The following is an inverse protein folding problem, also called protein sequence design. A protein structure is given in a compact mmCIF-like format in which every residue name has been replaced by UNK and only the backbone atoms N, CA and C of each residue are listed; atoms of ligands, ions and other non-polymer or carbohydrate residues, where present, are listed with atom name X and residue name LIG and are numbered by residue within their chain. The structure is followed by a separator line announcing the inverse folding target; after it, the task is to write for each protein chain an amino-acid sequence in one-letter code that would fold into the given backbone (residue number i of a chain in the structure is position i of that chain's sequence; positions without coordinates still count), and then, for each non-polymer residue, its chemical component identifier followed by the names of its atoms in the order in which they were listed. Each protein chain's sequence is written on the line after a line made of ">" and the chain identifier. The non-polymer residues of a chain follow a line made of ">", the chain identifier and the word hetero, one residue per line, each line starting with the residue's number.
data_IF_439799676680
#
_entry.id   IF_439799676680
#
_cell.length_a   1.000
_cell.length_b   1.000
_cell.length_c   1.000
_cell.angle_alpha   90.00
_cell.angle_beta   90.00
_cell.angle_gamma   90.00
#
_symmetry.space_group_name_H-M   'P 1'
#
loop_
_entity.id
_entity.type
_entity.pdbx_description
1 polymer ?
#
# COMPACT_ATOMS: atom_id res chain seq x y z
N UNK A 1 20.47 14.22 -7.10
CA UNK A 1 21.38 14.96 -5.76
C UNK A 1 20.30 14.63 -4.57
N UNK A 2 21.45 13.77 -3.56
CA UNK A 2 21.14 13.56 -2.27
C UNK A 2 21.21 15.40 -1.20
N UNK A 3 19.93 15.46 -0.98
CA UNK A 3 19.64 16.95 -0.48
C UNK A 3 19.65 16.62 1.16
N UNK A 4 20.67 16.32 2.38
CA UNK A 4 20.94 16.00 3.58
C UNK A 4 19.91 17.26 4.28
N UNK A 5 18.85 16.77 4.65
CA UNK A 5 18.04 17.65 5.70
C UNK A 5 18.50 17.43 6.80
N UNK A 6 19.46 18.39 7.59
CA UNK A 6 19.66 18.19 8.85
C UNK A 6 18.41 17.89 9.88
N UNK A 7 18.39 17.04 11.10
CA UNK A 7 17.54 17.33 12.24
C UNK A 7 17.43 18.43 13.01
N UNK A 8 16.61 18.76 13.59
CA UNK A 8 15.96 20.30 14.16
C UNK A 8 15.07 19.80 15.41
N UNK A 9 15.55 18.78 16.22
CA UNK A 9 15.11 18.60 17.76
C UNK A 9 15.31 19.93 18.80
N UNK A 10 14.83 21.32 18.51
CA UNK A 10 14.85 22.38 19.07
C UNK A 10 13.96 23.62 18.94
N UNK A 11 12.68 23.64 18.08
CA UNK A 11 12.31 24.73 18.04
C UNK A 11 10.87 25.06 19.11
N UNK A 12 11.64 26.07 19.93
CA UNK A 12 10.73 26.58 20.73
C UNK A 12 10.80 28.10 20.39
N UNK A 13 10.18 28.52 20.03
CA UNK A 13 10.28 30.64 20.29
C UNK A 13 9.67 31.03 18.32
N UNK A 14 9.52 30.29 17.80
CA UNK A 14 9.66 31.61 16.73
C UNK A 14 7.75 32.56 16.50
N UNK A 15 7.85 33.45 16.00
CA UNK A 15 7.01 34.22 16.10
C UNK A 15 6.13 33.90 15.12
N UNK A 16 4.64 34.52 15.78
CA UNK A 16 3.28 33.80 15.31
C UNK A 16 3.63 34.87 13.67
N UNK A 17 3.76 35.03 12.22
CA UNK A 17 3.19 35.72 11.64
C UNK A 17 2.05 35.38 10.79
N UNK A 18 1.17 35.67 10.15
CA UNK A 18 0.07 35.52 9.72
C UNK A 18 0.13 35.13 8.11
N UNK A 19 -0.53 33.79 8.19
CA UNK A 19 -0.45 32.81 6.84
C UNK A 19 -1.10 33.29 5.72
N UNK A 20 -0.31 33.56 4.68
CA UNK A 20 -0.69 33.90 3.35
C UNK A 20 0.09 33.41 2.13
N UNK A 21 -0.25 32.37 1.77
CA UNK A 21 0.90 31.04 0.93
C UNK A 21 1.60 30.59 1.58
N UNK A 22 1.85 29.51 1.16
CA UNK A 22 3.09 28.30 1.45
C UNK A 22 4.38 28.25 0.49
N UNK A 23 4.78 28.99 1.13
CA UNK A 23 6.51 28.71 0.08
C UNK A 23 7.16 28.04 1.00
N UNK A 24 8.13 26.67 0.82
CA UNK A 24 8.60 26.13 1.34
C UNK A 24 10.08 27.01 1.79
N UNK A 25 9.88 27.36 3.16
CA UNK A 25 11.34 28.12 3.43
C UNK A 25 12.20 27.63 4.69
N UNK A 26 13.11 26.94 4.16
CA UNK A 26 14.27 26.54 4.77
C UNK A 26 14.68 27.82 5.39
N UNK A 27 15.44 28.06 6.96
CA UNK A 27 15.97 28.86 7.54
C UNK A 27 17.49 28.51 8.02
N UNK A 28 18.78 29.12 7.58
CA UNK A 28 19.72 28.62 8.21
C UNK A 28 20.30 29.73 9.37
N UNK A 29 20.07 29.17 10.40
CA UNK A 29 21.37 30.32 11.26
C UNK A 29 22.79 30.64 11.19
N UNK A 30 22.98 32.09 11.03
CA UNK A 30 24.55 31.97 11.30
C UNK A 30 24.47 33.62 12.15
N UNK A 31 25.37 33.22 13.32
CA UNK A 31 25.55 34.06 14.54
C UNK A 31 23.91 34.67 15.11
N UNK A 32 23.59 35.56 15.39
CA UNK A 32 22.37 35.88 15.74
C UNK A 32 21.42 36.06 14.43
N UNK A 33 21.77 35.88 13.60
CA UNK A 33 20.53 36.01 12.25
C UNK A 33 20.15 34.88 11.77
N UNK A 34 18.77 35.26 11.58
CA UNK A 34 17.96 33.66 10.67
C UNK A 34 17.94 34.80 8.96
N UNK A 35 18.50 33.67 9.00
CA UNK A 35 18.97 33.97 7.04
C UNK A 35 17.52 32.85 6.28
N UNK A 36 16.39 33.40 6.23
CA UNK A 36 15.23 32.76 5.02
C UNK A 36 16.15 32.13 3.95
N UNK A 37 15.83 31.42 3.52
CA UNK A 37 16.43 30.51 2.03
C UNK A 37 15.45 30.47 1.27
N UNK A 38 14.88 31.67 0.66
CA UNK A 38 13.89 32.30 -0.54
C UNK A 38 14.71 31.68 -1.87
N UNK A 39 15.48 31.09 -2.19
CA UNK A 39 16.64 30.76 -3.27
C UNK A 39 15.99 29.09 -3.79
N UNK A 40 15.16 28.66 -3.30
CA UNK A 40 14.98 27.12 -2.98
C UNK A 40 14.06 26.87 -4.26
N UNK A 41 12.98 27.61 -4.19
CA UNK A 41 11.80 27.74 -5.17
C UNK A 41 12.48 28.26 -6.24
N UNK A 42 13.53 29.64 -6.66
CA UNK A 42 13.60 29.63 -7.78
C UNK A 42 15.19 28.78 -8.49
N UNK A 43 15.71 27.87 -7.82
CA UNK A 43 16.47 27.19 -8.35
C UNK A 43 15.78 25.89 -8.47
N UNK A 44 14.68 25.30 -7.88
CA UNK A 44 14.10 23.83 -8.48
C UNK A 44 12.86 24.77 -9.81
N UNK A 45 12.36 25.97 -10.08
CA UNK A 45 12.26 26.77 -11.67
C UNK A 45 13.37 26.55 -12.20
N UNK A 46 14.69 27.05 -11.90
CA UNK A 46 15.75 27.14 -12.92
C UNK A 46 15.99 25.85 -13.18
N UNK A 47 16.09 24.59 -12.81
CA UNK A 47 16.41 23.17 -12.80
C UNK A 47 15.00 22.39 -13.36
N UNK A 48 14.26 22.81 -13.30
CA UNK A 48 12.60 22.73 -14.37
C UNK A 48 13.23 23.54 -15.82
N UNK A 49 13.45 23.90 -15.78
CA UNK A 49 13.47 25.17 -17.26
C UNK A 49 14.80 24.59 -18.08
N UNK A 50 15.78 23.96 -17.27
CA UNK A 50 16.94 23.90 -17.77
C UNK A 50 17.47 22.71 -18.86
N UNK A 51 17.94 22.72 -19.89
CA UNK A 51 17.96 21.11 -21.00
C UNK A 51 19.50 21.56 -21.28
N UNK A 52 20.05 20.47 -20.97
CA UNK A 52 20.91 20.16 -21.47
C UNK A 52 21.28 20.13 -23.69
N UNK A 53 22.18 20.67 -24.09
CA UNK A 53 22.67 20.11 -25.34
C UNK A 53 22.62 19.03 -25.66
N UNK A 54 21.78 18.12 -26.78
CA UNK A 54 21.63 16.91 -27.43
C UNK A 54 22.97 16.38 -27.87
N UNK A 55 23.86 16.69 -28.19
CA UNK A 55 24.98 16.35 -28.22
C UNK A 55 26.52 16.53 -27.38
N UNK A 56 26.03 16.70 -25.96
CA UNK A 56 27.13 16.78 -25.04
C UNK A 56 26.81 15.01 -24.42
N UNK A 57 27.86 14.55 -23.44
CA UNK A 57 27.79 13.53 -22.76
C UNK A 57 27.30 14.36 -21.84
N UNK A 58 26.58 13.42 -20.44
CA UNK A 58 26.19 13.50 -19.36
C UNK A 58 26.93 14.39 -18.38
N UNK A 59 28.29 13.86 -18.20
CA UNK A 59 29.55 14.65 -17.72
C UNK A 59 29.43 15.95 -18.21
N UNK A 60 29.40 16.54 -19.35
CA UNK A 60 29.63 18.37 -19.92
C UNK A 60 28.38 18.44 -19.65
N UNK A 61 27.31 17.97 -19.48
CA UNK A 61 26.04 18.63 -19.00
C UNK A 61 25.75 18.71 -17.39
N UNK A 62 26.50 18.40 -16.84
CA UNK A 62 26.86 18.18 -15.12
C UNK A 62 27.85 19.44 -15.18
N UNK A 63 28.96 19.76 -15.46
CA UNK A 63 29.47 20.55 -15.55
C UNK A 63 29.45 21.86 -15.96
N UNK A 64 28.16 21.57 -17.04
CA UNK A 64 27.34 22.93 -17.86
C UNK A 64 26.33 23.69 -16.25
N UNK A 65 25.65 22.55 -16.35
CA UNK A 65 24.59 22.89 -15.57
C UNK A 65 25.26 23.52 -14.03
N UNK A 66 26.03 23.43 -13.73
CA UNK A 66 26.98 23.74 -12.25
C UNK A 66 27.43 25.00 -12.05
N UNK A 67 28.36 25.23 -13.65
CA UNK A 67 28.22 26.88 -14.37
C UNK A 67 27.32 27.47 -14.33
N UNK A 68 26.21 27.11 -14.69
CA UNK A 68 24.74 28.27 -15.16
C UNK A 68 24.05 27.92 -13.51
N UNK A 69 24.38 27.38 -12.48
CA UNK A 69 23.94 27.55 -10.75
C UNK A 69 24.84 28.64 -10.29
N UNK A 70 26.14 28.67 -11.06
CA UNK A 70 27.30 29.45 -10.35
C UNK A 70 26.75 30.95 -10.68
N UNK A 71 26.68 30.95 -12.20
CA UNK A 71 26.09 32.19 -13.02
C UNK A 71 24.14 32.84 -12.44
N UNK A 72 23.81 31.50 -11.82
CA UNK A 72 22.29 32.41 -11.42
C UNK A 72 22.73 32.59 -9.85
N UNK A 73 23.97 32.38 -9.57
CA UNK A 73 24.19 32.54 -8.21
C UNK A 73 22.91 31.68 -7.27
N UNK A 74 23.21 30.17 -7.66
CA UNK A 74 22.74 29.48 -6.89
C UNK A 74 24.06 28.56 -6.12
N UNK A 75 25.21 28.70 -6.49
CA UNK A 75 26.53 27.74 -5.76
C UNK A 75 27.25 28.98 -6.07
N UNK A 76 28.68 28.71 -5.20
CA UNK A 76 29.60 29.67 -5.33
C UNK A 76 30.86 29.06 -6.31
N UNK A 77 31.62 29.98 -6.66
CA UNK A 77 33.17 29.28 -8.00
C UNK A 77 33.48 27.55 -6.74
N UNK A 78 33.85 28.26 -5.99
CA UNK A 78 34.51 26.82 -5.38
C UNK A 78 33.48 25.39 -5.30
N UNK A 79 32.36 25.44 -5.33
CA UNK A 79 31.11 24.71 -5.95
C UNK A 79 31.51 23.35 -7.20
N UNK A 80 31.45 24.59 -8.26
CA UNK A 80 32.19 24.20 -9.43
C UNK A 80 33.23 23.46 -9.73
N UNK A 81 34.21 24.23 -9.10
CA UNK A 81 35.71 23.41 -9.09
C UNK A 81 35.54 21.76 -8.34
N UNK A 82 34.67 21.95 -7.33
CA UNK A 82 35.04 20.33 -6.55
C UNK A 82 34.18 19.49 -7.36
N UNK A 83 32.95 20.20 -7.90
CA UNK A 83 32.47 19.21 -8.87
C UNK A 83 33.18 18.59 -10.26
N UNK A 84 33.92 19.81 -10.65
CA UNK A 84 34.90 19.46 -11.66
C UNK A 84 35.74 18.43 -11.25
N UNK A 85 36.45 18.39 -10.24
CA UNK A 85 37.31 17.49 -9.47
C UNK A 85 36.90 16.33 -9.04
N UNK A 86 35.35 16.14 -8.66
CA UNK A 86 34.74 14.68 -8.81
C UNK A 86 34.42 13.90 -9.84
N UNK A 87 34.23 14.41 -11.21
CA UNK A 87 34.24 14.41 -12.04
C UNK A 87 34.74 13.28 -12.82
N UNK A 88 36.40 14.47 -13.11
CA UNK A 88 37.92 13.97 -13.35
C UNK A 88 37.56 12.44 -11.91
N UNK A 89 38.12 12.47 -11.35
CA UNK A 89 38.39 11.23 -10.55
C UNK A 89 37.41 9.91 -10.34
N UNK A 90 36.21 10.27 -10.99
CA UNK A 90 35.29 8.98 -11.43
C UNK A 90 35.67 8.71 -12.69
N UNK A 91 36.17 9.26 -13.33
CA UNK A 91 36.71 9.19 -15.10
C UNK A 91 38.27 8.06 -14.64
N UNK A 92 38.70 8.75 -13.79
CA UNK A 92 40.24 7.94 -13.19
C UNK A 92 40.04 6.73 -12.42
N UNK A 93 38.83 6.31 -11.80
CA UNK A 93 38.46 5.31 -11.26
C UNK A 93 37.70 4.45 -12.48
N UNK A 94 37.26 4.88 -13.57
CA UNK A 94 36.96 3.94 -14.84
C UNK A 94 35.68 4.21 -14.54
N UNK A 95 34.90 4.73 -14.39
CA UNK A 95 33.71 5.06 -14.42
C UNK A 95 33.21 5.50 -15.87
N UNK A 96 32.30 5.01 -16.36
CA UNK A 96 31.59 4.92 -17.94
C UNK A 96 30.46 5.86 -17.49
N UNK A 97 30.13 7.52 -17.75
CA UNK A 97 29.12 8.52 -17.62
C UNK A 97 28.15 7.50 -19.07
N UNK A 98 26.93 7.17 -18.75
CA UNK A 98 25.60 6.73 -19.24
C UNK A 98 25.47 8.02 -20.52
N UNK A 99 24.70 7.17 -21.47
CA UNK A 99 24.68 8.24 -22.44
C UNK A 99 23.40 9.39 -21.97
N UNK A 100 22.94 10.18 -22.62
CA UNK A 100 21.91 10.86 -22.09
C UNK A 100 20.62 10.26 -22.78
N UNK A 101 19.25 10.11 -22.48
CA UNK A 101 18.29 9.90 -22.95
C UNK A 101 17.28 10.65 -24.10
N UNK A 102 17.77 10.69 -25.50
CA UNK A 102 16.33 11.15 -25.80
C UNK A 102 15.04 11.62 -25.03
N UNK A 103 14.58 12.58 -25.49
CA UNK A 103 12.72 12.84 -25.14
C UNK A 103 12.02 12.08 -25.54
N UNK A 104 12.14 10.91 -26.29
CA UNK A 104 11.56 9.95 -26.59
C UNK A 104 11.57 8.34 -26.23
N UNK A 105 13.01 8.94 -24.81
CA UNK A 105 12.85 7.48 -24.00
C UNK A 105 11.73 7.36 -22.96
N UNK A 106 11.10 5.45 -23.67
CA UNK A 106 10.15 5.11 -22.68
C UNK A 106 11.20 5.01 -21.88
N UNK A 107 11.04 4.94 -20.24
CA UNK A 107 11.73 4.01 -19.39
C UNK A 107 10.89 3.02 -19.26
N UNK A 108 11.64 1.97 -18.93
CA UNK A 108 10.86 0.94 -19.13
C UNK A 108 10.69 0.51 -17.47
N UNK A 109 11.08 1.13 -16.42
CA UNK A 109 10.40 1.54 -15.06
C UNK A 109 9.57 2.29 -14.59
N UNK A 110 9.06 3.10 -15.78
CA UNK A 110 7.89 4.16 -15.78
C UNK A 110 6.75 3.15 -15.18
N UNK A 111 5.88 3.49 -13.85
CA UNK A 111 5.44 3.03 -13.87
C UNK A 111 3.93 2.98 -14.96
N UNK A 112 3.00 1.97 -15.30
CA UNK A 112 2.39 1.93 -16.24
C UNK A 112 0.85 2.96 -16.08
N UNK A 113 0.94 4.49 -17.76
CA UNK A 113 -0.28 4.87 -17.68
C UNK A 113 -1.42 4.19 -18.14
N UNK A 114 -1.41 2.59 -18.22
CA UNK A 114 -2.30 2.35 -18.78
C UNK A 114 -3.50 1.21 -17.92
N UNK A 115 -4.40 2.21 -17.28
CA UNK A 115 -5.24 1.85 -16.03
C UNK A 115 -5.97 0.91 -16.57
N UNK A 116 -6.32 0.54 -17.88
CA UNK A 116 -6.94 -0.26 -18.04
C UNK A 116 -6.84 -2.42 -18.42
N UNK A 117 -5.26 -2.44 -18.84
CA UNK A 117 -4.55 -3.69 -18.10
C UNK A 117 -4.28 -4.37 -16.46
N UNK A 118 -4.35 -5.23 -16.64
CA UNK A 118 -3.85 -6.25 -15.86
C UNK A 118 -2.55 -6.60 -15.60
N UNK A 119 -2.07 -6.56 -16.68
CA UNK A 119 -0.42 -6.63 -16.94
C UNK A 119 0.37 -5.51 -16.57
N UNK A 120 0.57 -5.28 -14.82
CA UNK A 120 1.22 -3.84 -14.84
C UNK A 120 2.27 -4.41 -14.08
N UNK A 121 3.75 -4.61 -14.81
CA UNK A 121 4.79 -4.91 -14.10
C UNK A 121 5.36 -3.52 -13.34
N UNK A 122 5.44 -2.30 -13.64
CA UNK A 122 6.00 -1.22 -12.80
C UNK A 122 4.88 -0.07 -11.66
N UNK A 123 4.56 -0.05 -10.74
CA UNK A 123 3.90 0.30 -9.90
C UNK A 123 4.31 1.83 -9.39
N UNK A 124 3.28 3.08 -9.17
CA UNK A 124 3.55 3.80 -8.62
C UNK A 124 3.17 3.86 -6.84
N UNK A 125 4.23 3.76 -6.20
CA UNK A 125 4.20 3.67 -4.44
C UNK A 125 4.63 4.97 -3.90
N UNK A 126 4.19 5.12 -2.73
CA UNK A 126 4.81 6.02 -1.68
C UNK A 126 4.91 5.48 -0.60
N UNK A 127 6.26 5.16 0.10
CA UNK A 127 6.51 4.68 1.36
C UNK A 127 7.20 5.55 2.20
N UNK A 128 7.17 5.71 2.99
CA UNK A 128 7.87 6.76 4.21
C UNK A 128 7.61 6.16 5.70
N UNK A 129 8.57 5.42 6.48
CA UNK A 129 8.43 4.74 7.70
C UNK A 129 9.22 6.00 8.83
N UNK A 130 8.18 6.04 9.40
CA UNK A 130 9.05 6.38 10.99
C UNK A 130 10.57 5.26 11.27
N UNK A 131 11.38 5.71 11.53
CA UNK A 131 12.86 4.83 12.49
C UNK A 131 12.33 4.21 13.42
N UNK A 132 11.43 3.17 13.30
CA UNK A 132 10.94 2.72 14.81
C UNK A 132 12.18 2.07 15.10
N UNK A 133 12.19 2.95 17.05
CA UNK A 133 13.48 1.82 17.64
C UNK A 133 12.61 0.45 17.51
N UNK A 134 14.05 -0.30 17.21
CA UNK A 134 13.91 -1.99 17.47
C UNK A 134 13.72 -2.55 18.63
N UNK A 135 13.70 -2.01 20.17
CA UNK A 135 13.02 -2.50 20.52
C UNK A 135 11.62 -2.41 21.23
N UNK A 136 10.84 -1.81 20.36
CA UNK A 136 9.59 -1.89 20.50
C UNK A 136 8.97 -3.24 19.94
N UNK A 137 8.07 -4.03 20.41
CA UNK A 137 7.41 -4.79 19.89
C UNK A 137 7.19 -4.93 18.18
N UNK A 138 7.25 -6.48 17.67
CA UNK A 138 7.09 -5.99 16.64
C UNK A 138 5.44 -5.50 16.24
N UNK A 139 5.26 -4.66 15.67
CA UNK A 139 4.18 -4.42 15.60
C UNK A 139 3.84 -4.41 14.09
N UNK A 140 2.35 -4.62 14.28
CA UNK A 140 2.10 -5.20 12.36
C UNK A 140 1.69 -4.04 11.41
N UNK A 141 1.49 -4.50 10.50
CA UNK A 141 1.36 -3.29 9.09
C UNK A 141 -0.49 -3.62 9.23
N UNK A 142 -1.19 -2.72 8.79
CA UNK A 142 -2.44 -2.26 8.26
C UNK A 142 -2.21 -2.29 6.73
N UNK A 143 -3.10 -2.63 6.30
CA UNK A 143 -3.49 -3.02 4.66
C UNK A 143 -5.31 -2.31 4.08
N UNK A 144 -5.22 -1.08 3.65
CA UNK A 144 -6.17 -0.37 3.72
C UNK A 144 -6.99 -0.93 2.12
N UNK A 145 -7.68 -1.79 1.77
CA UNK A 145 -8.18 -1.68 0.80
C UNK A 145 -9.33 -0.79 0.11
N UNK A 146 -8.89 -0.16 -0.99
CA UNK A 146 -9.83 0.62 -1.73
C UNK A 146 -10.16 -0.14 -3.26
N UNK A 147 -11.78 -0.50 -2.96
CA UNK A 147 -12.57 -1.12 -4.03
C UNK A 147 -12.86 -0.27 -5.26
N UNK A 148 -13.03 1.22 -4.87
CA UNK A 148 -13.27 2.15 -5.72
C UNK A 148 -12.15 3.18 -5.26
N UNK A 149 -11.61 4.18 -6.59
CA UNK A 149 -11.29 5.54 -5.80
C UNK A 149 -12.08 6.43 -5.16
N UNK A 150 -11.85 6.58 -4.06
CA UNK A 150 -12.49 7.32 -3.12
C UNK A 150 -11.51 8.54 -2.52
N UNK A 151 -11.90 9.63 -2.46
CA UNK A 151 -11.43 11.15 -2.28
C UNK A 151 -11.06 11.44 -0.79
N UNK A 152 -11.84 11.11 -0.04
CA UNK A 152 -12.32 11.10 1.41
C UNK A 152 -12.04 10.33 2.26
N UNK A 153 -11.54 11.06 3.87
CA UNK A 153 -11.35 9.87 4.88
C UNK A 153 -10.20 9.33 5.24
N UNK A 154 -8.83 9.60 4.39
CA UNK A 154 -7.54 8.64 4.39
C UNK A 154 -7.14 9.61 5.52
N UNK A 155 -7.38 10.88 6.05
CA UNK A 155 -6.87 11.78 6.90
C UNK A 155 -7.53 10.52 8.67
N UNK A 156 -9.04 10.75 8.47
CA UNK A 156 -9.38 9.80 9.64
C UNK A 156 -8.80 8.56 9.74
N UNK A 157 -8.52 7.70 9.09
CA UNK A 157 -7.84 6.26 8.91
C UNK A 157 -6.62 6.19 9.70
N UNK A 158 -6.02 7.40 9.06
CA UNK A 158 -4.60 7.54 9.28
C UNK A 158 -4.64 7.70 11.16
N UNK A 159 -5.43 8.60 10.98
CA UNK A 159 -5.58 9.06 12.94
C UNK A 159 -6.44 8.15 14.00
N UNK A 160 -6.77 6.97 12.76
CA UNK A 160 -7.69 5.96 14.08
C UNK A 160 -6.65 4.74 14.52
N UNK A 161 -5.57 4.62 13.52
CA UNK A 161 -4.95 3.57 13.27
C UNK A 161 -3.40 3.91 13.68
N UNK A 162 -2.72 4.82 12.58
CA UNK A 162 -1.21 4.88 12.12
C UNK A 162 -0.54 4.85 13.70
N UNK A 163 -0.75 4.95 14.97
CA UNK A 163 -0.24 5.16 16.19
C UNK A 163 0.13 3.75 16.44
N UNK A 164 -0.99 2.94 16.06
CA UNK A 164 -1.15 1.39 16.49
C UNK A 164 -0.56 0.46 15.91
N UNK A 165 0.12 0.78 14.12
CA UNK A 165 0.62 0.30 13.56
C UNK A 165 2.15 0.57 12.88
N UNK A 166 3.19 -0.50 12.66
CA UNK A 166 4.29 -0.31 11.97
C UNK A 166 4.40 0.88 10.89
N UNK A 167 3.25 0.26 9.92
CA UNK A 167 2.57 1.34 8.86
C UNK A 167 1.26 1.05 8.37
N UNK A 168 0.74 1.77 7.90
CA UNK A 168 -0.64 1.91 6.87
C UNK A 168 -0.64 1.82 5.45
N UNK A 169 -0.70 1.02 4.97
CA UNK A 169 -0.91 1.17 3.45
C UNK A 169 -2.10 1.45 2.72
N UNK A 170 -2.41 2.21 2.05
CA UNK A 170 -3.37 2.56 1.20
C UNK A 170 -3.30 1.84 -0.03
N UNK A 171 -4.30 0.78 -0.87
CA UNK A 171 -3.96 -0.50 -1.21
C UNK A 171 -4.99 -0.35 -2.72
N UNK A 172 -4.84 0.37 -3.70
CA UNK A 172 -6.32 0.11 -4.79
C UNK A 172 -5.68 1.37 -5.63
N UNK A 173 -6.93 2.12 -6.28
CA UNK A 173 -7.19 2.68 -7.65
C UNK A 173 -7.06 3.94 -6.57
N UNK A 174 -5.71 4.10 -6.25
CA UNK A 174 -5.10 5.14 -5.47
C UNK A 174 -4.47 6.73 -6.41
N UNK A 175 -4.90 7.64 -6.02
CA UNK A 175 -4.42 8.78 -6.61
C UNK A 175 -4.20 10.27 -5.32
N UNK A 176 -3.33 10.60 -5.26
CA UNK A 176 -3.00 11.39 -4.40
C UNK A 176 -3.19 12.94 -4.43
N UNK A 177 -3.40 12.71 -5.79
CA UNK A 177 -3.71 14.37 -6.38
C UNK A 177 -5.21 14.64 -6.18
N UNK A 178 -6.01 13.68 -5.92
CA UNK A 178 -7.41 13.56 -6.04
C UNK A 178 -7.84 13.32 -4.19
N UNK A 179 -6.80 13.70 -3.70
CA UNK A 179 -7.09 13.73 -2.34
C UNK A 179 -8.03 14.91 -1.77
N UNK A 180 -9.17 15.13 -1.11
CA UNK A 180 -10.12 15.86 -0.74
C UNK A 180 -9.79 16.35 0.89
N UNK A 181 -9.48 17.22 1.49
CA UNK A 181 -9.12 17.85 2.78
C UNK A 181 -10.44 18.40 3.13
N UNK A 182 -11.31 18.59 4.10
CA UNK A 182 -12.16 19.08 4.74
C UNK A 182 -11.70 20.22 6.18
N UNK A 183 -11.38 19.69 7.00
CA UNK A 183 -10.82 20.10 8.56
C UNK A 183 -9.92 19.34 8.83
N UNK A 184 -9.56 19.94 9.62
CA UNK A 184 -8.11 20.00 10.37
C UNK A 184 -7.85 18.47 11.01
N UNK A 185 -9.36 17.97 11.66
CA UNK A 185 -9.94 16.56 12.29
C UNK A 185 -10.20 15.57 10.95
N UNK A 186 -10.14 15.42 9.96
CA UNK A 186 -9.91 14.64 8.58
C UNK A 186 -9.19 14.85 7.31
N UNK A 187 -8.19 16.16 7.60
CA UNK A 187 -6.88 16.49 6.79
C UNK A 187 -6.36 15.16 6.50
N UNK A 188 -6.00 14.80 5.73
CA UNK A 188 -4.57 13.87 5.40
C UNK A 188 -3.60 14.31 6.25
N UNK A 189 -2.76 13.14 6.73
CA UNK A 189 -1.53 13.45 7.03
C UNK A 189 -0.69 13.11 6.21
N UNK A 190 0.47 13.96 5.61
CA UNK A 190 1.38 13.83 5.39
C UNK A 190 2.69 13.13 6.09
N UNK A 191 3.60 11.89 5.50
CA UNK A 191 3.14 11.35 4.19
C UNK A 191 2.29 10.38 3.83
N UNK A 192 1.60 10.53 2.81
CA UNK A 192 0.53 9.02 2.50
C UNK A 192 1.72 7.64 2.39
N UNK A 193 1.34 6.39 2.43
CA UNK A 193 2.09 5.40 2.36
C UNK A 193 1.07 4.89 1.47
N UNK A 194 0.72 4.03 0.18
CA UNK A 194 0.23 3.67 -0.60
C UNK A 194 1.04 2.72 -2.02
N UNK A 195 0.20 1.72 -1.83
CA UNK A 195 0.39 0.84 -3.94
C UNK A 195 -0.52 1.28 -4.61
N UNK A 196 -0.08 1.61 -5.64
CA UNK A 196 -1.64 2.04 -6.82
C UNK A 196 -1.66 0.48 -7.13
N UNK A 197 -2.80 -0.14 -7.31
CA UNK A 197 -3.23 -1.24 -8.20
C UNK A 197 -4.78 -0.52 -9.35
N UNK A 198 -4.41 -0.58 -10.77
CA UNK A 198 -5.35 0.07 -11.41
C UNK A 198 -6.36 -0.43 -11.52
N UNK A 199 -7.80 0.29 -11.56
CA UNK A 199 -8.70 -0.03 -11.76
C UNK A 199 -9.09 -1.22 -12.27
N UNK A 200 -8.71 -1.85 -13.45
CA UNK A 200 -8.65 -3.09 -13.92
C UNK A 200 -8.46 -4.51 -13.18
N UNK A 201 -6.93 -4.25 -12.30
CA UNK A 201 -6.70 -4.80 -11.39
C UNK A 201 -7.26 -5.16 -10.33
N UNK A 202 -7.99 -4.07 -9.23
CA UNK A 202 -9.05 -3.86 -8.70
C UNK A 202 -10.34 -4.15 -8.90
N UNK A 203 -10.28 -4.73 -10.02
CA UNK A 203 -12.07 -4.76 -10.45
C UNK A 203 -12.75 -4.26 -9.47
N UNK A 204 -13.48 -3.74 -8.89
CA UNK A 204 -14.54 -3.08 -8.14
C UNK A 204 -14.18 -3.45 -6.88
N UNK A 205 -13.05 -4.13 -6.38
CA UNK A 205 -12.84 -5.09 -5.29
C UNK A 205 -13.37 -6.59 -4.97
N UNK A 206 -12.88 -6.78 -6.26
CA UNK A 206 -12.92 -8.64 -6.45
C UNK A 206 -11.50 -9.36 -6.25
N UNK A 207 -10.57 -8.18 -7.02
CA UNK A 207 -9.11 -8.58 -6.37
C UNK A 207 -8.59 -7.70 -5.52
N UNK A 208 -9.32 -7.38 -4.33
CA UNK A 208 -8.90 -6.46 -3.04
C UNK A 208 -7.54 -7.19 -2.11
N UNK A 209 -7.99 -8.84 -2.23
CA UNK A 209 -6.73 -9.34 -1.63
C UNK A 209 -5.10 -9.39 -1.99
N UNK A 210 -5.08 -9.24 -3.16
CA UNK A 210 -4.15 -9.25 -4.02
C UNK A 210 -3.02 -7.91 -3.10
N UNK A 211 -3.84 -7.02 -3.03
CA UNK A 211 -3.10 -5.64 -1.67
C UNK A 211 -1.58 -6.60 -1.06
N UNK A 212 -2.52 -7.85 -0.31
CA UNK A 212 -1.48 -8.12 0.83
C UNK A 212 -0.34 -8.67 0.01
N UNK A 213 -0.46 -9.12 -1.26
CA UNK A 213 0.21 -9.88 -2.04
C UNK A 213 1.46 -9.15 -2.13
N UNK A 214 0.98 -7.77 -2.44
CA UNK A 214 2.17 -6.41 -2.84
C UNK A 214 2.56 -5.94 -2.09
N UNK A 215 1.91 -5.98 -0.75
CA UNK A 215 2.58 -5.37 0.34
C UNK A 215 3.85 -6.54 0.79
N UNK A 216 3.19 -7.52 0.23
CA UNK A 216 4.66 -9.03 0.67
C UNK A 216 5.87 -8.31 -0.47
N UNK A 217 5.66 -8.47 -1.67
CA UNK A 217 6.91 -7.89 -1.97
C UNK A 217 7.67 -6.75 -1.85
N UNK A 218 7.13 -6.05 -0.81
CA UNK A 218 8.20 -5.22 -0.65
C UNK A 218 9.09 -5.84 -0.01
N UNK A 219 9.08 -6.80 1.01
CA UNK A 219 9.93 -7.11 2.00
C UNK A 219 10.06 -6.18 3.21
N UNK A 220 8.97 -5.94 3.82
CA UNK A 220 9.18 -5.58 5.06
C UNK A 220 9.50 -6.09 6.15
N UNK A 221 10.46 -6.19 6.61
CA UNK A 221 10.95 -7.02 8.02
C UNK A 221 10.79 -6.47 9.34
N UNK A 222 10.78 -7.45 10.47
CA UNK A 222 10.42 -7.18 11.68
C UNK A 222 9.11 -6.44 12.10
N UNK A 223 8.36 -7.33 11.10
CA UNK A 223 6.63 -7.14 11.37
C UNK A 223 6.04 -8.16 11.96
N UNK A 224 4.99 -8.06 12.88
CA UNK A 224 4.91 -9.17 13.23
C UNK A 224 3.66 -10.19 12.13
N UNK A 225 2.94 -9.48 11.71
CA UNK A 225 1.87 -9.98 10.65
C UNK A 225 1.16 -8.44 9.73
N UNK A 226 0.10 -8.74 9.19
CA UNK A 226 -0.48 -8.01 7.96
C UNK A 226 -1.91 -8.02 8.15
N UNK A 227 -2.25 -6.79 8.82
CA UNK A 227 -3.85 -6.90 8.80
C UNK A 227 -4.47 -6.21 7.09
N UNK A 228 -5.46 -6.55 7.09
CA UNK A 228 -6.54 -6.40 5.58
C UNK A 228 -7.54 -5.89 5.78
N UNK A 229 -7.94 -4.68 5.68
CA UNK A 229 -9.31 -4.12 5.90
C UNK A 229 -9.66 -3.31 4.60
N UNK A 230 -10.76 -3.83 4.45
CA UNK A 230 -11.50 -2.64 3.07
C UNK A 230 -12.31 -1.45 3.40
N UNK A 231 -12.14 -0.57 3.00
CA UNK A 231 -12.43 1.09 3.16
C UNK A 231 -13.47 1.74 3.74
N UNK A 232 -14.24 0.34 3.59
CA UNK A 232 -15.55 1.07 4.78
C UNK A 232 -15.25 -0.01 5.85
N UNK A 233 -14.69 -0.47 6.43
CA UNK A 233 -14.20 -1.62 7.57
C UNK A 233 -14.04 -0.32 8.82
N UNK A 234 -14.82 -0.47 10.16
CA UNK A 234 -14.17 -0.50 11.18
C UNK A 234 -13.29 -1.36 12.05
N UNK A 235 -11.84 -1.17 12.03
CA UNK A 235 -11.29 -2.16 13.25
C UNK A 235 -11.27 -1.74 14.53
N UNK A 236 -11.52 -2.65 15.20
CA UNK A 236 -11.63 -2.15 17.04
C UNK A 236 -10.34 -2.63 17.51
N UNK A 237 -9.41 -2.03 17.40
CA UNK A 237 -8.02 -2.35 18.10
C UNK A 237 -7.77 -2.60 19.50
N UNK A 238 -8.76 -2.54 20.34
CA UNK A 238 -9.22 -3.15 21.72
C UNK A 238 -9.04 -4.13 21.61
N UNK A 239 -9.59 -4.83 20.78
CA UNK A 239 -9.71 -6.18 20.58
C UNK A 239 -8.96 -7.05 20.66
N UNK A 240 -8.22 -8.11 21.22
CA UNK A 240 -7.61 -9.15 21.41
C UNK A 240 -7.65 -9.98 20.27
N UNK A 241 -6.74 -10.26 19.48
CA UNK A 241 -7.16 -11.62 18.26
C UNK A 241 -5.14 -12.03 19.13
N UNK A 242 -5.51 -13.49 19.04
CA UNK A 242 -4.43 -14.70 18.71
C UNK A 242 -3.07 -14.05 17.27
N UNK A 243 -2.32 -13.34 17.62
CA UNK A 243 -1.17 -12.93 16.17
C UNK A 243 -0.33 -14.22 15.97
N UNK A 244 -0.34 -15.24 16.14
CA UNK A 244 0.24 -16.50 15.90
C UNK A 244 -0.82 -17.32 14.94
N UNK A 245 -1.80 -16.87 15.04
CA UNK A 245 -2.43 -17.68 13.77
C UNK A 245 -3.49 -16.29 12.86
N UNK A 246 -4.09 -17.01 11.65
CA UNK A 246 -4.49 -16.27 10.63
C UNK A 246 -6.17 -15.85 11.50
N UNK A 247 -6.48 -14.53 11.43
CA UNK A 247 -7.66 -14.14 12.36
C UNK A 247 -8.41 -13.98 10.90
N UNK A 248 -9.81 -14.13 10.94
CA UNK A 248 -10.94 -13.53 10.27
C UNK A 248 -12.66 -13.45 11.14
N UNK A 249 -12.86 -11.95 10.53
CA UNK A 249 -14.22 -12.11 11.60
C UNK A 249 -14.91 -13.10 11.24
N UNK A 250 -15.28 -13.88 10.21
CA UNK A 250 -16.56 -14.94 10.57
C UNK A 250 -16.06 -16.14 10.53
N UNK A 251 -14.85 -16.56 9.49
CA UNK A 251 -14.41 -17.65 8.96
C UNK A 251 -14.94 -18.15 7.61
N UNK A 252 -14.91 -19.51 7.79
CA UNK A 252 -15.51 -20.46 6.33
C UNK A 252 -16.34 -20.07 6.42
N UNK A 253 -18.06 -20.01 5.31
CA UNK A 253 -19.07 -20.51 5.45
C UNK A 253 -19.69 -21.42 4.27
N UNK A 254 -19.94 -22.95 4.73
CA UNK A 254 -20.52 -23.49 4.04
C UNK A 254 -21.47 -23.18 3.37
N UNK A 255 -21.66 -22.01 2.37
CA UNK A 255 -22.76 -21.90 1.25
C UNK A 255 -22.19 -22.81 0.05
N UNK A 256 -23.52 -23.53 -0.04
CA UNK A 256 -24.03 -24.70 -1.06
C UNK A 256 -24.37 -24.27 -2.67
N UNK A 257 -24.81 -22.88 -2.36
CA UNK A 257 -25.62 -21.83 -3.35
C UNK A 257 -25.05 -20.32 -3.79
N UNK A 258 -24.02 -20.18 -3.65
CA UNK A 258 -23.29 -19.34 -3.78
C UNK A 258 -22.79 -18.33 -5.28
N UNK A 259 -24.04 -17.67 -5.10
CA UNK A 259 -24.28 -17.01 -6.81
C UNK A 259 -22.99 -16.69 -7.15
N UNK A 260 -21.97 -16.35 -6.43
CA UNK A 260 -20.36 -15.69 -7.26
C UNK A 260 -19.55 -17.17 -7.97
N UNK A 261 -20.06 -18.32 -7.44
CA UNK A 261 -19.35 -19.36 -7.66
C UNK A 261 -19.72 -19.48 -9.82
N UNK A 262 -20.76 -19.32 -10.12
CA UNK A 262 -21.46 -19.17 -11.21
C UNK A 262 -21.21 -18.22 -11.94
N UNK A 263 -20.19 -17.32 -11.90
CA UNK A 263 -19.77 -16.26 -12.35
C UNK A 263 -18.40 -16.55 -13.21
N UNK A 264 -18.28 -15.65 -13.97
CA UNK A 264 -16.43 -15.54 -14.28
C UNK A 264 -15.54 -15.84 -13.50
N UNK A 265 -15.56 -15.02 -12.54
CA UNK A 265 -14.33 -15.26 -11.33
C UNK A 265 -14.83 -16.09 -10.43
N UNK A 266 -15.51 -17.54 -10.52
CA UNK A 266 -15.91 -18.48 -9.77
C UNK A 266 -15.35 -19.79 -9.97
N UNK A 267 -16.34 -20.63 -10.57
CA UNK A 267 -16.00 -21.63 -11.32
C UNK A 267 -15.21 -22.06 -12.61
N UNK A 268 -14.89 -20.58 -13.30
CA UNK A 268 -14.49 -20.61 -14.73
C UNK A 268 -12.59 -20.55 -14.17
N UNK A 269 -13.04 -19.26 -13.66
CA UNK A 269 -11.62 -18.97 -12.51
C UNK A 269 -11.06 -20.22 -12.25
N UNK A 270 -11.70 -21.02 -11.38
CA UNK A 270 -11.42 -21.89 -10.49
C UNK A 270 -10.69 -23.22 -11.07
N UNK A 271 -11.63 -23.57 -12.51
CA UNK A 271 -11.17 -24.78 -13.55
C UNK A 271 -9.89 -23.77 -14.06
N UNK A 272 -9.52 -22.58 -14.52
CA UNK A 272 -8.26 -22.37 -15.09
C UNK A 272 -7.06 -22.65 -13.54
N UNK A 273 -7.17 -22.23 -13.09
CA UNK A 273 -6.42 -22.89 -11.26
C UNK A 273 -6.04 -24.12 -11.57
N UNK A 274 -6.63 -25.00 -11.82
CA UNK A 274 -6.85 -26.43 -11.87
C UNK A 274 -6.44 -26.92 -12.75
N UNK A 275 -6.11 -26.46 -14.11
CA UNK A 275 -5.30 -26.69 -15.31
C UNK A 275 -4.32 -25.86 -15.07
N UNK A 276 -3.86 -24.76 -14.96
CA UNK A 276 -2.36 -24.21 -14.41
C UNK A 276 -2.16 -25.33 -13.90
N UNK A 277 -2.48 -25.15 -12.31
CA UNK A 277 -0.89 -26.27 -11.41
C UNK A 277 -1.01 -27.35 -12.05
N UNK A 278 -1.40 -28.15 -13.09
CA UNK A 278 -1.24 -29.76 -13.47
C UNK A 278 -0.04 -29.29 -14.32
N UNK A 279 0.35 -27.96 -14.86
CA UNK A 279 1.37 -27.82 -16.55
C UNK A 279 2.20 -26.75 -15.63
N UNK A 280 2.33 -26.38 -14.01
CA UNK A 280 2.80 -25.62 -13.38
C UNK A 280 4.47 -26.43 -13.29
N UNK A 281 5.35 -25.52 -13.35
CA UNK A 281 6.69 -26.04 -13.56
C UNK A 281 7.91 -25.03 -12.15
N UNK A 282 7.10 -23.79 -11.83
CA UNK A 282 7.52 -23.26 -10.86
C UNK A 282 7.35 -23.80 -9.24
N UNK A 283 8.91 -23.81 -8.71
CA UNK A 283 8.54 -24.52 -7.31
C UNK A 283 7.97 -24.29 -6.27
N UNK A 284 7.73 -22.63 -6.20
CA UNK A 284 7.06 -21.75 -5.17
C UNK A 284 5.56 -22.51 -5.47
N UNK A 285 5.12 -21.79 -6.30
CA UNK A 285 3.96 -22.49 -6.67
C UNK A 285 3.71 -24.00 -5.87
N UNK A 286 4.07 -24.95 -6.86
CA UNK A 286 3.96 -26.45 -6.55
C UNK A 286 4.07 -26.18 -4.98
N UNK A 287 5.08 -25.99 -4.40
CA UNK A 287 5.05 -26.48 -2.82
C UNK A 287 4.11 -25.69 -2.05
N UNK A 288 3.68 -24.65 -3.01
CA UNK A 288 2.79 -23.88 -1.76
C UNK A 288 1.06 -24.47 -2.14
N UNK A 289 1.04 -24.87 -3.47
CA UNK A 289 -0.40 -25.78 -3.58
C UNK A 289 -0.15 -27.13 -2.81
N UNK A 290 0.93 -27.67 -2.90
CA UNK A 290 0.97 -28.92 -2.38
C UNK A 290 0.77 -28.85 -0.57
N UNK A 291 1.36 -27.25 0.04
CA UNK A 291 0.57 -27.18 1.35
C UNK A 291 -0.56 -26.91 1.29
N UNK A 292 -1.50 -26.08 0.28
CA UNK A 292 -2.77 -25.80 0.54
C UNK A 292 -3.43 -27.30 0.52
N UNK A 293 -3.46 -28.88 -0.48
CA UNK A 293 -3.80 -29.53 -0.29
C UNK A 293 -3.28 -30.30 1.02
N UNK A 294 -2.17 -30.31 1.77
CA UNK A 294 -2.29 -30.70 3.11
C UNK A 294 -2.83 -30.12 4.04
N UNK A 295 -2.79 -28.73 3.76
CA UNK A 295 -3.82 -27.85 4.81
C UNK A 295 -5.79 -28.64 4.75
N UNK A 296 -6.26 -28.73 3.74
CA UNK A 296 -7.54 -29.06 3.31
C UNK A 296 -7.64 -30.28 4.33
N UNK A 297 -6.83 -31.84 3.59
CA UNK A 297 -6.82 -32.67 4.56
C UNK A 297 -6.24 -32.84 5.95
N UNK A 298 -5.68 -31.98 6.74
CA UNK A 298 -5.22 -32.03 7.72
C UNK A 298 -6.71 -31.33 8.68
N UNK A 299 -7.82 -30.17 7.85
CA UNK A 299 -8.82 -29.66 8.43
C UNK A 299 -10.08 -30.59 8.02
N UNK A 300 -9.77 -31.44 7.40
CA UNK A 300 -10.65 -32.23 6.82
C UNK A 300 -11.78 -31.78 5.63
N UNK A 301 -11.22 -31.05 4.82
CA UNK A 301 -12.07 -30.03 4.17
C UNK A 301 -11.87 -31.28 2.73
N UNK A 302 -11.35 -32.07 2.67
CA UNK A 302 -11.04 -33.01 1.56
C UNK A 302 -10.56 -34.76 2.58
N UNK A 303 -11.60 -35.60 1.86
CA UNK A 303 -11.16 -36.93 2.56
C UNK A 303 -11.08 -38.15 1.58
N UNK A 304 -9.97 -39.50 2.04
CA UNK A 304 -9.70 -40.29 0.79
C UNK A 304 -8.99 -40.03 -0.19
N UNK A 305 -9.33 -39.89 -0.76
CA UNK A 305 -8.88 -40.14 -2.49
C UNK A 305 -8.85 -38.58 -3.24
N UNK A 306 -9.84 -37.70 -2.46
CA UNK A 306 -9.99 -36.13 -2.98
C UNK A 306 -9.09 -35.64 -2.89
N UNK A 307 -8.54 -34.36 -3.70
CA UNK A 307 -7.56 -33.74 -3.94
C UNK A 307 -7.91 -32.04 -3.99
N UNK A 308 -6.63 -31.50 -3.82
CA UNK A 308 -7.19 -29.30 -3.45
C UNK A 308 -8.02 -29.63 -5.01
N UNK A 309 -7.96 -30.01 -5.91
CA UNK A 309 -8.58 -29.56 -7.22
C UNK A 309 -9.78 -30.57 -7.50
N UNK A 310 -10.16 -31.34 -6.98
CA UNK A 310 -11.41 -31.72 -7.11
C UNK A 310 -12.60 -30.53 -5.78
N UNK A 311 -11.32 -30.18 -4.46
CA UNK A 311 -12.05 -29.28 -3.41
C UNK A 311 -12.28 -28.18 -4.62
N UNK A 312 -11.38 -27.65 -5.21
CA UNK A 312 -11.39 -26.20 -6.04
C UNK A 312 -12.58 -26.33 -6.91
N UNK A 313 -13.30 -27.56 -7.15
CA UNK A 313 -14.38 -27.67 -8.36
C UNK A 313 -15.47 -28.11 -7.89
N UNK A 314 -15.75 -28.35 -6.65
CA UNK A 314 -16.89 -28.65 -5.50
C UNK A 314 -18.18 -27.36 -5.50
N UNK A 315 -17.41 -25.80 -5.79
CA UNK A 315 -18.28 -24.69 -5.77
C UNK A 315 -19.05 -24.46 -4.43
N UNK A 316 -18.39 -25.12 -3.35
CA UNK A 316 -18.36 -25.26 -2.00
C UNK A 316 -17.74 -24.01 -1.12
N UNK A 317 -18.50 -23.02 -0.75
CA UNK A 317 -18.84 -22.10 0.54
C UNK A 317 -18.14 -20.67 -0.15
N UNK A 318 -17.92 -19.74 0.82
CA UNK A 318 -17.32 -18.32 0.41
C UNK A 318 -16.83 -17.78 1.67
N UNK A 319 -16.16 -16.56 1.92
CA UNK A 319 -15.95 -15.62 3.30
C UNK A 319 -15.93 -14.42 3.00
N UNK A 320 -16.83 -13.82 3.82
CA UNK A 320 -17.45 -12.27 3.82
C UNK A 320 -15.98 -11.50 4.19
N UNK A 321 -14.88 -11.43 3.04
CA UNK A 321 -13.48 -10.90 3.54
C UNK A 321 -12.92 -9.43 3.78
N UNK A 322 -13.70 -8.88 4.40
CA UNK A 322 -13.61 -7.21 4.22
C UNK A 322 -12.72 -7.21 5.32
N UNK A 323 -12.40 -8.11 6.19
CA UNK A 323 -11.30 -7.86 7.19
C UNK A 323 -10.68 -9.31 7.90
N UNK A 324 -9.07 -9.06 7.50
CA UNK A 324 -8.80 -10.74 7.89
C UNK A 324 -7.44 -9.80 8.20
N UNK A 325 -6.45 -11.05 9.27
CA UNK A 325 -5.19 -10.74 9.50
C UNK A 325 -3.86 -11.85 9.41
N UNK A 326 -3.24 -11.62 8.96
CA UNK A 326 -1.77 -12.72 8.61
C UNK A 326 -0.71 -12.56 9.40
N UNK A 327 -0.34 -13.47 9.94
CA UNK A 327 0.81 -13.68 10.88
C UNK A 327 1.84 -13.84 10.24
N UNK A 328 3.00 -13.39 10.08
CA UNK A 328 4.47 -13.24 9.26
C UNK A 328 4.84 -14.78 8.87
N UNK A 329 4.53 -15.91 9.58
CA UNK A 329 5.10 -17.02 9.14
C UNK A 329 3.78 -17.70 8.64
N UNK A 330 2.98 -17.33 8.27
CA UNK A 330 1.87 -17.63 6.95
C UNK A 330 1.80 -16.57 5.68
N UNK A 331 2.93 -15.42 5.73
CA UNK A 331 2.72 -14.55 4.72
C UNK A 331 3.19 -14.65 3.75
N UNK A 332 4.35 -15.90 3.60
CA UNK A 332 5.04 -15.86 2.00
C UNK A 332 4.05 -16.86 1.29
N UNK A 333 3.17 -17.90 2.21
CA UNK A 333 2.24 -18.89 1.91
C UNK A 333 0.99 -18.52 1.49
N UNK A 334 0.39 -17.56 1.44
CA UNK A 334 -0.29 -16.24 1.61
C UNK A 334 -0.36 -15.67 0.28
N UNK A 335 1.11 -14.95 0.44
CA UNK A 335 1.33 -14.16 -1.24
C UNK A 335 1.33 -15.14 -2.35
N UNK A 336 2.17 -16.27 -1.90
CA UNK A 336 2.27 -17.16 -2.90
C UNK A 336 0.98 -18.28 -3.53
N UNK A 337 0.25 -18.35 -2.38
CA UNK A 337 -1.27 -18.68 -3.26
C UNK A 337 -2.05 -17.53 -3.71
N UNK A 338 -2.33 -16.75 -3.17
CA UNK A 338 -3.35 -15.31 -3.52
C UNK A 338 -3.06 -14.94 -4.65
N UNK A 339 -1.61 -14.87 -4.57
CA UNK A 339 -1.02 -13.90 -6.37
C UNK A 339 -1.22 -14.87 -7.34
N UNK A 340 -1.00 -16.49 -7.39
CA UNK A 340 -1.28 -17.61 -8.47
C UNK A 340 -3.19 -17.42 -8.54
N UNK A 341 -3.95 -17.47 -7.15
CA UNK A 341 -5.19 -17.01 -7.11
C UNK A 341 -5.69 -15.89 -8.20
N UNK A 342 -5.21 -15.04 -8.44
CA UNK A 342 -5.12 -13.25 -8.34
C UNK A 342 -5.04 -13.72 -10.40
N UNK A 343 -4.08 -14.29 -10.70
CA UNK A 343 -3.16 -14.05 -12.04
C UNK A 343 -4.82 -15.07 -12.60
N UNK A 344 -5.79 -15.71 -12.34
CA UNK A 344 -6.45 -16.70 -12.77
C UNK A 344 -7.99 -15.89 -12.66
N UNK A 345 -7.89 -14.69 -11.96
CA UNK A 345 -9.05 -14.22 -11.84
C UNK A 345 -10.27 -14.63 -10.88
N UNK A 346 -9.54 -15.31 -9.66
CA UNK A 346 -10.63 -16.02 -8.52
C UNK A 346 -11.00 -14.98 -7.42
N UNK A 347 -12.37 -15.01 -7.69
CA UNK A 347 -13.12 -13.58 -6.67
C UNK A 347 -12.67 -13.72 -5.65
N UNK A 348 -12.60 -12.76 -4.73
CA UNK A 348 -11.73 -12.26 -3.44
C UNK A 348 -12.34 -13.27 -2.08
N UNK A 349 -13.89 -12.98 -2.16
CA UNK A 349 -14.20 -13.84 -1.12
C UNK A 349 -14.07 -15.53 -0.92
N UNK A 350 -13.64 -15.98 -2.49
CA UNK A 350 -13.79 -17.46 -2.29
C UNK A 350 -12.53 -17.69 -2.80
N UNK A 351 -10.97 -16.42 -2.72
CA UNK A 351 -9.87 -16.77 -2.87
C UNK A 351 -9.49 -17.14 -1.30
N UNK A 352 -10.15 -16.27 -0.48
CA UNK A 352 -9.63 -16.32 1.58
C UNK A 352 -10.26 -17.53 1.18
N UNK A 353 -11.68 -17.61 1.23
CA UNK A 353 -12.34 -19.01 1.72
C UNK A 353 -11.59 -20.15 1.39
N UNK A 354 -11.07 -20.27 0.16
CA UNK A 354 -9.85 -21.92 -0.36
C UNK A 354 -8.63 -21.68 0.78
N UNK A 355 -8.05 -20.36 1.20
CA UNK A 355 -7.32 -20.15 2.19
C UNK A 355 -7.26 -20.34 3.12
N UNK A 356 -8.37 -20.04 3.94
CA UNK A 356 -8.75 -20.27 5.19
C UNK A 356 -9.30 -21.92 5.66
N UNK A 357 -9.42 -22.71 4.63
CA UNK A 357 -9.99 -24.10 4.55
C UNK A 357 -8.47 -24.71 4.89
N UNK A 358 -7.29 -24.07 4.75
CA UNK A 358 -5.64 -24.49 4.48
C UNK A 358 -5.02 -24.23 5.74
N UNK A 359 -5.28 -23.60 6.34
CA UNK A 359 -4.75 -22.73 7.50
C UNK A 359 -5.76 -22.85 8.97
N UNK A 360 -4.92 -22.93 10.31
CA UNK A 360 -5.60 -22.69 11.09
C UNK A 360 -6.07 -21.75 11.45
N UNK A 361 -6.96 -21.26 11.32
CA UNK A 361 -7.83 -19.85 11.76
C UNK A 361 -8.57 -19.74 13.07
N UNK A 362 -8.51 -18.52 13.54
CA UNK A 362 -9.75 -17.66 14.43
C UNK A 362 -10.74 -16.98 14.04
N UNK A 363 -11.80 -17.13 14.90
CA UNK A 363 -12.90 -16.35 14.29
C UNK A 363 -13.29 -14.97 15.53
N UNK A 364 -13.84 -14.31 14.76
CA UNK A 364 -14.36 -13.42 16.29
C UNK A 364 -15.72 -13.93 16.62
N UNK A 365 -15.86 -13.60 18.07
CA UNK A 365 -16.92 -14.22 18.98
C UNK A 365 -18.22 -13.27 18.27
N UNK A 366 -18.55 -12.58 17.66
CA UNK A 366 -19.51 -11.91 17.12
C UNK A 366 -19.20 -11.61 15.95
N UNK A 367 -18.59 -12.84 15.01
CA UNK A 367 -18.29 -12.62 13.56
C UNK A 367 -19.44 -12.21 12.90
N UNK A 368 -20.74 -12.96 12.92
CA UNK A 368 -21.76 -12.36 12.20
C UNK A 368 -22.28 -11.10 12.38
N UNK A 369 -22.48 -10.63 13.13
CA UNK A 369 -23.02 -9.03 13.82
C UNK A 369 -22.12 -8.21 13.52
N UNK A 370 -20.81 -8.78 13.18
CA UNK A 370 -19.48 -7.48 12.74
C UNK A 370 -20.09 -7.05 11.08
N UNK A 371 -20.84 -7.82 10.18
CA UNK A 371 -21.57 -7.43 8.74
C UNK A 371 -23.24 -6.84 9.12
N UNK A 372 -23.07 -5.89 8.41
CA UNK A 372 -24.59 -5.13 8.50
C UNK A 372 -25.19 -5.24 7.18
N UNK A 373 -25.93 -5.52 6.35
CA UNK A 373 -26.71 -5.61 5.25
C UNK A 373 -28.01 -4.94 5.56
N UNK A 374 -28.52 -4.43 4.15
CA UNK A 374 -29.64 -3.55 3.95
C UNK A 374 -30.02 -2.68 4.64
N UNK A 375 -31.19 -2.85 5.46
CA UNK A 375 -31.13 -1.35 6.05
C UNK A 375 -30.24 -1.15 7.47
N UNK A 376 -29.47 -1.91 8.18
CA UNK A 376 -28.73 -2.29 8.84
C UNK A 376 -27.50 -1.74 8.86
N UNK A 377 -27.11 -1.24 7.52
CA UNK A 377 -26.08 -0.52 7.42
C UNK A 377 -26.22 1.46 7.31
N UNK A 378 -27.37 1.53 7.72
CA UNK A 378 -27.81 2.70 8.63
C UNK A 378 -27.75 2.81 9.81
N UNK A 379 -27.45 1.83 11.12
CA UNK A 379 -27.49 1.43 11.88
C UNK A 379 -26.41 1.40 12.99
N UNK A 380 -25.29 1.72 12.29
CA UNK A 380 -23.87 1.08 12.77
C UNK A 380 -23.40 1.81 14.07
N UNK A 381 -23.85 2.71 14.21
CA UNK A 381 -23.86 3.58 15.49
C UNK A 381 -24.35 2.51 16.91
N UNK A 382 -25.69 2.48 16.52
CA UNK A 382 -26.71 1.20 17.60
C UNK A 382 -25.71 0.22 17.86
N UNK A 383 -25.43 -0.42 16.54
CA UNK A 383 -25.16 -1.88 16.39
C UNK A 383 -23.68 -2.43 16.92
N UNK A 384 -23.32 -0.91 17.22
CA UNK A 384 -21.40 -1.01 17.53
C UNK A 384 -21.25 -1.92 18.69
N UNK A 385 -20.68 -2.96 18.81
CA UNK A 385 -20.44 -3.12 20.29
C UNK A 385 -18.95 -3.20 20.56
N UNK A 386 -18.45 -2.65 21.51
CA UNK A 386 -16.77 -2.77 22.16
C UNK A 386 -16.22 -3.94 21.98
N UNK A 387 -17.18 -5.37 21.95
CA UNK A 387 -16.73 -6.81 21.89
C UNK A 387 -16.12 -7.16 20.36
N UNK A 388 -16.83 -6.27 19.75
CA UNK A 388 -16.44 -6.82 18.17
C UNK A 388 -15.16 -6.56 17.66
N UNK A 389 -14.41 -7.26 17.12
CA UNK A 389 -13.18 -7.32 16.61
C UNK A 389 -13.03 -5.95 14.97
N UNK A 390 -14.20 -6.23 14.67
CA UNK A 390 -14.34 -5.02 13.13
C UNK A 390 -15.67 -4.92 12.58
N UNK A 391 -16.17 -4.17 12.18
CA UNK A 391 -17.30 -3.69 11.40
C UNK A 391 -17.40 -3.31 10.10
N UNK A 392 -18.50 -4.01 9.34
CA UNK A 392 -18.38 -3.27 7.84
C UNK A 392 -20.04 -3.84 7.57
N UNK A 393 -20.37 -2.87 6.99
CA UNK A 393 -19.62 -1.19 6.30
C UNK A 393 -19.71 -0.41 7.44
N UNK A 394 -19.02 0.06 7.45
CA UNK A 394 -19.26 1.84 7.44
C UNK A 394 -19.26 2.69 7.01
N UNK A 395 -19.10 3.27 6.31
CA UNK A 395 -18.61 3.95 4.83
C UNK A 395 -18.01 5.45 5.42
N UNK A 396 -16.77 5.59 5.58
CA UNK A 396 -16.28 6.73 5.83
C UNK A 396 -16.27 8.30 5.38
N UNK A 397 -17.16 8.30 4.15
CA UNK A 397 -17.59 9.52 3.24
C UNK A 397 -18.89 10.27 4.49
N UNK A 398 -19.46 9.07 5.34
CA UNK A 398 -21.09 9.76 5.95
C UNK A 398 -20.24 10.69 7.34
N UNK A 399 -18.42 10.82 7.52
CA UNK A 399 -18.42 11.46 8.39
C UNK A 399 -17.81 12.79 7.81
N UNK A 400 -17.48 12.90 6.52
CA UNK A 400 -17.18 14.50 6.29
C UNK A 400 -17.96 15.57 6.15
N UNK A 401 -19.09 15.51 6.66
CA UNK A 401 -19.85 16.36 7.83
C UNK A 401 -20.25 15.98 8.70
N UNK A 402 -20.11 16.50 9.84
CA UNK A 402 -20.28 16.47 10.93
C UNK A 402 -21.19 16.49 11.32
N UNK A 403 -22.14 15.71 11.99
CA UNK A 403 -23.56 15.42 12.45
C UNK A 403 -23.62 16.55 13.14
N UNK A 404 -24.88 17.08 13.39
CA UNK A 404 -25.79 17.95 14.40
C UNK A 404 -24.83 18.27 16.02
N UNK A 405 -24.36 17.05 16.61
CA UNK A 405 -23.76 17.23 17.65
C UNK A 405 -22.28 17.52 17.80
N UNK A 406 -21.40 17.25 16.38
CA UNK A 406 -20.58 17.42 16.37
C UNK A 406 -19.66 18.81 16.34
N UNK A 407 -20.78 19.78 15.74
CA UNK A 407 -20.90 21.42 15.77
C UNK A 407 -20.48 22.26 16.99
N UNK A 408 -20.00 21.32 17.82
CA UNK A 408 -20.26 22.38 19.14
C UNK A 408 -18.64 22.56 19.34
#
# INVERSE_FOLDING_TARGET
>A
MVAFLYDSSGFDGMPKYKMGRIEAVAAVKEGNKWIVVTNSGKMIEFLHKWKCSKRASLEKCILKLTKDLVENNFLGQQDANLMGMFLEDLKAMGFEFPDLVDENYVDPYAPSIDETSKSVNCRRVNLEFDLINPKEDEKPVLIVANNYPWKYGIGLIQRLYQPYFASIIFCGSWYPDQIEDEDNFTSTIHPVNYIHMNPAEMTRGYFGYHCLTLVKEMGLSNVEGYFFMADDTVFNLWQRIDYSRVHHLHGYLSELNCVFWDRENGLKAAKSIVESIKNNNDSKIIKAWKRFENGLTRYRYIKGNETAEDEMLKKRGKSISDFFYIPTSESDYYATLMRFFYEHEFFHELAVNAFLKSVNHQTSLVGWDSYLWREKRFLWDKLYSKDMVGMHPVKISMFRKPGKQRRK
#
